data_IF_652137432772
#
_entry.id   IF_652137432772
#
_cell.length_a   1.000
_cell.length_b   1.000
_cell.length_c   1.000
_cell.angle_alpha   90.00
_cell.angle_beta   90.00
_cell.angle_gamma   90.00
#
_symmetry.space_group_name_H-M   'P 1'
#
loop_
_entity.id
_entity.type
_entity.pdbx_description
1 polymer ?
#
# COMPACT_ATOMS: atom_id res chain seq x y z
N UNK A 1 16.55 -0.24 11.42
CA UNK A 1 14.68 -0.10 11.01
C UNK A 1 13.79 -1.13 11.70
N UNK A 2 14.52 -2.59 11.45
CA UNK A 2 13.42 -3.50 12.08
C UNK A 2 13.02 -3.41 13.40
N UNK A 3 13.82 -2.96 14.70
CA UNK A 3 13.09 -2.23 15.20
C UNK A 3 11.43 -2.02 15.30
N UNK A 4 12.26 -0.19 14.82
CA UNK A 4 11.20 0.53 14.69
C UNK A 4 9.71 -0.10 13.83
N UNK A 5 9.90 -0.98 13.33
CA UNK A 5 8.33 -1.45 12.56
C UNK A 5 8.28 -2.53 13.32
N UNK A 6 8.68 -3.50 13.94
CA UNK A 6 8.75 -4.05 14.75
C UNK A 6 7.61 -3.33 16.82
N UNK A 7 7.75 -2.30 16.42
CA UNK A 7 6.97 -1.52 17.67
C UNK A 7 5.76 -0.82 16.91
N UNK A 8 6.06 -0.98 15.75
CA UNK A 8 4.76 -0.85 15.07
C UNK A 8 3.65 -1.51 14.47
N UNK A 9 3.88 -2.99 14.94
CA UNK A 9 2.65 -4.05 14.58
C UNK A 9 3.03 -4.47 13.30
N UNK A 10 3.82 -4.26 12.56
CA UNK A 10 4.47 -4.66 11.31
C UNK A 10 4.66 -6.10 11.09
N UNK A 11 3.76 -6.48 10.35
CA UNK A 11 3.65 -7.82 9.62
C UNK A 11 4.81 -8.15 8.59
N UNK A 12 5.99 -8.79 8.86
CA UNK A 12 6.91 -9.36 7.81
C UNK A 12 6.60 -10.09 6.84
N UNK A 13 6.56 -9.66 5.33
CA UNK A 13 6.58 -10.34 4.30
C UNK A 13 7.80 -11.10 3.90
N UNK A 14 8.13 -12.26 3.92
CA UNK A 14 9.25 -13.41 3.24
C UNK A 14 8.58 -13.65 1.83
N UNK A 15 9.56 -12.85 1.03
CA UNK A 15 9.00 -12.87 -0.96
C UNK A 15 9.49 -14.42 -0.90
N UNK A 16 8.86 -15.08 -2.15
CA UNK A 16 9.11 -16.32 -2.97
C UNK A 16 8.77 -17.71 -2.03
N UNK A 17 7.78 -17.29 -1.15
CA UNK A 17 7.33 -19.15 -0.40
C UNK A 17 5.75 -18.69 -0.25
N UNK A 18 4.89 -19.89 -0.89
CA UNK A 18 3.38 -19.78 -1.07
C UNK A 18 2.82 -20.00 0.77
N UNK A 19 3.53 -20.77 1.35
CA UNK A 19 3.49 -20.98 2.62
C UNK A 19 3.47 -19.94 3.41
N UNK A 20 4.17 -18.96 3.32
CA UNK A 20 4.10 -17.82 3.90
C UNK A 20 2.75 -16.93 3.41
N UNK A 21 2.74 -16.65 2.30
CA UNK A 21 1.43 -16.02 2.03
C UNK A 21 -0.21 -16.61 2.65
N UNK A 22 0.01 -17.88 3.07
CA UNK A 22 -1.09 -18.52 3.73
C UNK A 22 -0.76 -17.80 5.52
N UNK A 23 0.29 -18.05 5.68
CA UNK A 23 0.50 -17.52 7.17
C UNK A 23 0.02 -15.82 7.55
N UNK A 24 0.31 -15.38 6.57
CA UNK A 24 0.30 -13.60 6.80
C UNK A 24 -0.87 -13.60 6.26
N UNK A 25 -1.66 -14.17 5.41
CA UNK A 25 -3.38 -14.04 5.72
C UNK A 25 -4.09 -14.03 6.81
N UNK A 26 -3.44 -15.54 7.71
CA UNK A 26 -3.82 -15.97 8.57
C UNK A 26 -3.19 -14.80 9.99
N UNK A 27 -2.62 -14.18 10.20
CA UNK A 27 -2.19 -12.83 10.73
C UNK A 27 -2.84 -12.16 10.60
N UNK A 28 -3.46 -11.31 9.31
CA UNK A 28 -4.24 -10.54 8.81
C UNK A 28 -5.69 -10.17 9.47
N UNK A 29 -6.05 -11.74 8.89
CA UNK A 29 -7.35 -12.13 9.18
C UNK A 29 -7.86 -12.07 11.17
N UNK A 30 -6.58 -12.70 11.87
CA UNK A 30 -6.58 -12.61 13.10
C UNK A 30 -6.54 -10.95 13.49
N UNK A 31 -5.52 -10.28 12.98
CA UNK A 31 -6.04 -8.53 13.96
C UNK A 31 -7.15 -7.91 13.46
N UNK A 32 -7.51 -8.29 12.40
CA UNK A 32 -9.01 -7.62 11.79
C UNK A 32 -10.23 -8.38 12.71
N UNK A 33 -10.30 -9.96 13.04
CA UNK A 33 -10.99 -10.45 13.52
C UNK A 33 -11.05 -9.51 15.34
N UNK A 34 -10.16 -9.34 15.88
CA UNK A 34 -9.65 -8.17 16.58
C UNK A 34 -10.67 -7.03 16.55
N UNK A 35 -10.93 -6.66 15.82
CA UNK A 35 -11.80 -5.64 15.66
C UNK A 35 -10.61 -4.13 14.99
N UNK A 36 -9.21 -4.52 14.90
CA UNK A 36 -7.71 -3.44 14.59
C UNK A 36 -8.04 -3.18 13.19
N UNK A 37 -7.30 -2.66 12.16
CA UNK A 37 -7.50 -1.72 11.01
C UNK A 37 -5.76 -2.59 10.98
N UNK A 38 -5.86 -2.84 9.24
CA UNK A 38 -4.64 -3.32 8.61
C UNK A 38 -4.09 -2.39 7.54
N UNK A 39 -3.28 -2.02 7.35
CA UNK A 39 -2.60 -1.08 6.28
C UNK A 39 -2.09 -2.18 5.32
N UNK A 40 -2.55 -2.00 4.17
CA UNK A 40 -0.99 -2.95 2.95
C UNK A 40 -1.16 -2.35 1.80
N UNK A 41 0.40 -2.23 1.35
CA UNK A 41 0.73 -1.58 -0.03
C UNK A 41 0.43 -2.64 -0.99
N UNK A 42 -0.40 -3.15 -1.80
CA UNK A 42 -1.04 -4.24 -2.59
C UNK A 42 -0.15 -4.26 -3.60
N UNK A 43 0.61 -3.46 -4.21
CA UNK A 43 1.67 -3.40 -5.52
C UNK A 43 2.72 -4.72 -5.37
N UNK A 44 3.05 -4.46 -4.09
CA UNK A 44 3.83 -5.71 -3.54
C UNK A 44 5.14 -5.31 -3.82
N UNK A 45 5.70 -4.30 -4.63
CA UNK A 45 7.00 -3.58 -4.51
C UNK A 45 6.96 -2.44 -4.92
N UNK A 46 7.51 -1.46 -4.52
CA UNK A 46 8.09 0.30 -4.98
C UNK A 46 8.41 0.45 -6.46
N UNK A 47 7.77 2.03 -6.89
CA UNK A 47 8.28 2.47 -8.70
C UNK A 47 8.66 3.55 -7.68
N UNK A 48 9.36 3.95 -9.38
CA UNK A 48 9.45 5.54 -9.33
C UNK A 48 7.69 6.72 -8.81
N UNK A 49 6.86 6.16 -8.89
CA UNK A 49 6.02 6.81 -8.74
C UNK A 49 4.61 7.71 -9.26
N UNK A 50 5.53 7.09 -10.75
CA UNK A 50 4.61 7.39 -12.26
C UNK A 50 3.03 7.03 -12.28
N UNK A 51 3.92 5.71 -12.31
CA UNK A 51 2.44 4.84 -12.09
C UNK A 51 2.27 3.66 -11.01
N UNK A 52 0.75 3.40 -11.25
CA UNK A 52 0.20 2.62 -10.43
C UNK A 52 0.71 0.87 -10.94
N UNK A 53 1.33 -0.10 -10.06
CA UNK A 53 1.51 -0.93 -10.34
C UNK A 53 0.19 -1.63 -10.25
N UNK A 54 0.31 -3.23 -10.60
CA UNK A 54 -0.67 -4.09 -9.86
C UNK A 54 -0.94 -4.50 -8.75
N UNK A 55 -2.01 -5.02 -8.00
CA UNK A 55 -2.56 -5.19 -7.06
C UNK A 55 -2.73 -6.38 -6.63
N UNK A 56 -1.93 -7.18 -6.19
CA UNK A 56 -1.80 -8.44 -5.34
C UNK A 56 -3.21 -8.96 -5.04
N UNK A 57 -4.05 -9.04 -5.37
CA UNK A 57 -5.58 -9.59 -5.16
C UNK A 57 -5.34 -10.67 -3.11
N UNK A 58 -4.81 -11.59 -3.47
CA UNK A 58 -4.08 -12.43 -2.32
C UNK A 58 -4.46 -11.25 -1.02
N UNK A 59 -3.98 -10.07 -0.99
CA UNK A 59 -3.70 -9.33 0.06
C UNK A 59 -4.65 -9.23 0.53
N UNK A 60 -5.82 -8.74 -0.53
CA UNK A 60 -7.17 -8.14 -0.12
C UNK A 60 -8.15 -9.50 0.75
N UNK A 61 -7.83 -11.20 0.39
CA UNK A 61 -8.98 -11.90 0.69
C UNK A 61 -9.42 -12.13 2.54
N UNK A 62 -7.95 -11.51 2.92
CA UNK A 62 -8.73 -11.52 4.32
C UNK A 62 -9.45 -10.56 4.89
N UNK A 63 -9.69 -9.52 4.55
CA UNK A 63 -10.58 -8.60 4.72
C UNK A 63 -12.61 -8.73 4.36
N UNK A 64 -12.31 -9.73 2.74
CA UNK A 64 -13.31 -10.00 2.92
C UNK A 64 -13.83 -11.51 3.05
N UNK A 65 -12.92 -12.78 3.36
CA UNK A 65 -13.41 -13.37 4.60
C UNK A 65 -13.86 -13.03 5.98
N UNK A 66 -13.27 -12.10 6.88
CA UNK A 66 -13.67 -11.52 7.93
C UNK A 66 -14.82 -10.63 7.78
N UNK A 67 -15.65 -10.53 6.46
CA UNK A 67 -16.76 -9.26 6.28
C UNK A 67 -16.16 -8.16 6.60
N UNK A 68 -14.99 -7.44 6.54
CA UNK A 68 -14.45 -5.93 6.50
C UNK A 68 -14.22 -5.59 5.43
N UNK A 69 -14.46 -4.36 5.70
CA UNK A 69 -14.40 -3.32 3.98
C UNK A 69 -12.51 -3.27 3.90
N UNK A 70 -12.66 -2.69 2.47
CA UNK A 70 -11.49 -2.54 1.92
C UNK A 70 -11.52 -1.07 2.06
N UNK A 71 -11.00 -0.15 2.32
CA UNK A 71 -10.85 1.36 2.34
C UNK A 71 -9.45 1.58 1.15
N UNK A 72 -9.49 1.97 0.02
CA UNK A 72 -8.71 2.10 -1.18
C UNK A 72 -8.36 3.91 -0.13
N UNK A 73 -6.99 4.32 -0.63
CA UNK A 73 -6.23 5.23 -0.11
C UNK A 73 -5.02 5.96 -0.63
N UNK A 74 -5.03 6.80 -1.51
CA UNK A 74 -4.12 7.16 -2.32
C UNK A 74 -3.37 7.76 -1.49
N UNK A 75 -2.14 7.51 -1.53
CA UNK A 75 -0.96 8.98 -0.77
C UNK A 75 -0.23 8.67 -1.82
N UNK A 76 0.13 10.13 -1.59
CA UNK A 76 1.35 10.84 -2.32
C UNK A 76 2.10 11.93 -1.80
N UNK A 77 3.20 12.20 -2.32
CA UNK A 77 4.00 13.35 -1.75
C UNK A 77 4.62 14.34 -2.47
N UNK A 78 4.41 15.33 -2.22
CA UNK A 78 4.31 16.67 -2.29
C UNK A 78 5.75 17.72 -2.42
N UNK A 79 6.27 18.39 -3.03
CA UNK A 79 6.83 20.05 -2.13
C UNK A 79 6.09 20.67 -2.15
N UNK A 80 6.63 21.98 -1.56
CA UNK A 80 6.02 22.87 -1.16
C UNK A 80 5.61 23.56 -2.09
N UNK A 81 6.49 23.71 -3.17
CA UNK A 81 5.95 24.29 -4.40
C UNK A 81 4.97 23.69 -5.48
N UNK A 82 4.08 22.65 -5.26
CA UNK A 82 3.20 22.33 -5.85
C UNK A 82 3.67 21.07 -6.50
N UNK A 83 4.81 20.59 -6.82
CA UNK A 83 5.01 19.52 -7.98
C UNK A 83 5.30 18.01 -6.69
N UNK A 84 5.54 17.17 -8.14
CA UNK A 84 5.83 15.58 -6.49
C UNK A 84 7.44 15.67 -6.70
N UNK A 85 7.02 15.32 -4.88
CA UNK A 85 8.15 14.93 -4.16
C UNK A 85 9.03 13.19 -4.51
N UNK A 86 10.55 13.78 -5.29
CA UNK A 86 11.18 12.59 -5.80
C UNK A 86 11.63 12.12 -4.15
N UNK A 87 11.46 12.49 -3.25
CA UNK A 87 12.21 12.48 -1.96
C UNK A 87 12.36 10.79 -1.70
N UNK A 88 11.04 10.72 -1.78
CA UNK A 88 10.64 9.52 -1.46
C UNK A 88 10.52 8.24 -2.18
N UNK A 89 11.18 8.37 -3.08
CA UNK A 89 11.31 7.49 -4.17
C UNK A 89 12.47 6.18 -3.48
N UNK A 90 11.67 5.15 -3.76
CA UNK A 90 12.82 3.66 -3.21
C UNK A 90 12.64 2.46 -4.19
N UNK A 91 13.63 2.80 -5.58
CA UNK A 91 12.74 2.07 -6.88
C UNK A 91 14.87 1.74 -6.88
N UNK A 92 14.77 0.89 -7.94
CA UNK A 92 15.59 0.38 -8.85
C UNK A 92 17.09 0.11 -7.99
N UNK A 93 18.40 1.06 -7.99
CA UNK A 93 19.61 1.03 -7.29
C UNK A 93 19.28 1.97 -5.96
N UNK A 94 18.03 2.64 -5.72
CA UNK A 94 18.27 3.30 -5.05
C UNK A 94 18.33 2.78 -3.62
N UNK A 95 19.39 3.07 -2.33
CA UNK A 95 19.43 2.46 -1.50
C UNK A 95 18.36 3.55 -0.23
N UNK A 96 17.92 2.33 0.46
CA UNK A 96 17.22 2.52 1.31
C UNK A 96 17.49 4.44 2.49
N UNK A 97 19.11 4.35 2.71
CA UNK A 97 19.73 5.02 3.01
C UNK A 97 19.80 6.52 2.22
N UNK A 98 19.88 6.03 0.97
CA UNK A 98 20.14 7.62 0.19
C UNK A 98 18.50 8.04 0.08
N UNK A 99 17.26 6.91 0.29
CA UNK A 99 15.52 7.16 -0.32
C UNK A 99 15.79 8.20 1.57
N UNK A 100 16.30 7.45 2.69
CA UNK A 100 16.12 8.25 4.06
C UNK A 100 17.16 9.64 3.83
N UNK A 101 17.97 10.22 3.75
CA UNK A 101 19.02 10.88 3.25
C UNK A 101 17.96 12.05 2.58
N UNK A 102 17.46 11.49 1.40
CA UNK A 102 16.82 12.63 0.42
C UNK A 102 15.69 13.30 1.04
N UNK A 103 14.98 12.72 1.95
CA UNK A 103 13.66 12.84 2.43
C UNK A 103 14.04 13.76 3.88
N UNK A 104 15.43 13.44 4.74
CA UNK A 104 15.85 14.15 5.88
C UNK A 104 16.14 15.43 5.53
N UNK A 105 16.87 15.89 4.07
CA UNK A 105 17.69 16.68 3.26
C UNK A 105 16.54 17.55 3.25
N UNK A 106 15.23 17.54 3.05
CA UNK A 106 14.11 18.08 2.43
C UNK A 106 13.45 19.22 3.75
N UNK A 107 13.50 20.65 3.66
CA UNK A 107 12.72 21.13 5.02
C UNK A 107 11.71 21.06 4.98
N UNK A 108 10.70 20.48 4.67
CA UNK A 108 9.87 19.99 4.28
C UNK A 108 8.71 18.94 3.31
N UNK A 109 8.12 18.18 3.24
CA UNK A 109 7.65 17.34 2.49
C UNK A 109 6.01 17.10 2.76
N UNK A 110 5.47 17.43 1.72
CA UNK A 110 3.87 17.12 2.28
C UNK A 110 3.63 15.89 1.72
N UNK A 111 3.07 15.20 2.89
CA UNK A 111 1.93 13.61 1.94
C UNK A 111 0.37 13.98 2.29
N UNK A 112 0.38 13.89 0.88
CA UNK A 112 -1.49 13.99 0.98
C UNK A 112 -2.06 12.67 0.86
N UNK A 113 -2.87 12.25 1.38
CA UNK A 113 -4.21 11.16 1.34
C UNK A 113 -5.08 11.59 1.15
N UNK A 114 -5.96 11.05 -0.08
CA UNK A 114 -7.25 10.52 -0.41
C UNK A 114 -8.01 9.56 -0.22
N UNK A 115 -8.98 9.52 0.72
CA UNK A 115 -10.04 8.42 0.50
C UNK A 115 -10.36 8.60 -0.32
N UNK A 116 -11.33 6.94 -0.70
CA UNK A 116 -12.21 6.80 -1.36
C UNK A 116 -13.61 6.03 -1.06
N UNK A 117 -14.53 5.93 -1.56
CA UNK A 117 -15.64 5.14 -0.66
C UNK A 117 -15.13 3.36 -0.42
N UNK A 118 -15.27 2.83 0.53
CA UNK A 118 -15.61 1.53 1.03
C UNK A 118 -16.02 0.94 -0.41
N UNK A 119 -15.11 -0.59 -0.31
CA UNK A 119 -15.30 -1.32 -1.63
C UNK A 119 -15.52 -2.83 -0.38
N UNK A 120 -15.98 -4.11 -1.33
CA UNK A 120 -15.98 -5.40 -0.75
C UNK A 120 -17.14 -5.56 0.88
N UNK A 121 -18.53 -4.93 0.33
CA UNK A 121 -19.30 -4.66 0.97
C UNK A 121 -20.52 -5.72 -0.02
N UNK A 122 -20.39 -5.84 -1.05
CA UNK A 122 -21.23 -6.44 -1.48
C UNK A 122 -21.24 -7.78 -2.05
N UNK A 123 -20.36 -8.51 -1.47
CA UNK A 123 -20.14 -9.70 -2.39
C UNK A 123 -18.90 -9.65 -3.28
N UNK A 124 -18.55 -8.84 -3.24
CA UNK A 124 -17.05 -8.93 -4.67
C UNK A 124 -16.13 -9.70 -4.48
N UNK A 125 -15.82 -10.53 -5.03
CA UNK A 125 -14.40 -11.25 -5.38
C UNK A 125 -13.14 -10.69 -5.10
N UNK A 126 -12.23 -10.96 -4.26
CA UNK A 126 -10.67 -10.26 -4.21
C UNK A 126 -9.92 -9.76 -5.50
N UNK A 127 -10.73 -9.98 -6.91
CA UNK A 127 -9.90 -9.63 -7.97
C UNK A 127 -10.98 -8.19 -8.33
N UNK A 128 -11.98 -8.14 -8.36
CA UNK A 128 -12.79 -7.53 -8.33
C UNK A 128 -12.74 -6.01 -7.48
N UNK A 129 -12.47 -6.25 -6.49
CA UNK A 129 -11.98 -5.28 -5.10
C UNK A 129 -10.71 -4.73 -5.02
N UNK A 130 -9.75 -5.65 -5.78
CA UNK A 130 -8.38 -5.85 -6.24
C UNK A 130 -8.46 -4.22 -7.38
N UNK A 131 -9.04 -4.61 -8.46
CA UNK A 131 -9.02 -4.20 -9.43
C UNK A 131 -9.94 -2.38 -9.32
N UNK A 132 -11.19 -2.67 -8.58
CA UNK A 132 -11.58 -1.42 -8.24
C UNK A 132 -10.91 -0.56 -7.10
N UNK A 133 -10.31 -0.55 -6.36
CA UNK A 133 -9.37 -0.11 -5.84
C UNK A 133 -8.13 0.14 -6.22
N UNK A 134 -7.48 -0.07 -7.06
CA UNK A 134 -6.74 0.33 -7.74
C UNK A 134 -7.12 1.69 -8.84
N UNK A 135 -7.92 1.29 -9.56
CA UNK A 135 -8.93 2.47 -10.23
C UNK A 135 -9.44 3.80 -9.50
N UNK A 136 -9.30 3.46 -8.10
CA UNK A 136 -10.22 4.42 -7.27
C UNK A 136 -8.51 5.30 -6.79
N UNK A 137 -7.71 4.62 -5.84
CA UNK A 137 -6.24 5.19 -5.76
C UNK A 137 -5.89 6.01 -6.66
N UNK A 138 -5.32 5.28 -8.14
CA UNK A 138 -5.03 5.72 -9.68
C UNK A 138 -5.95 7.19 -9.50
N UNK A 139 -7.17 7.26 -9.52
CA UNK A 139 -7.87 8.52 -9.80
C UNK A 139 -7.71 9.55 -8.90
N UNK A 140 -7.63 9.16 -7.64
CA UNK A 140 -7.01 9.77 -6.32
C UNK A 140 -5.99 10.37 -6.40
N UNK A 141 -5.04 9.75 -6.77
CA UNK A 141 -3.30 10.03 -6.83
C UNK A 141 -3.75 11.09 -8.37
N UNK A 142 -4.29 11.32 -9.50
CA UNK A 142 -3.88 11.27 -10.28
C UNK A 142 -2.55 10.79 -10.98
N UNK A 143 -2.91 9.27 -11.27
CA UNK A 143 -2.26 8.44 -11.70
C UNK A 143 -2.36 7.59 -12.56
N UNK A 144 -1.34 7.50 -14.02
CA UNK A 144 -1.90 6.47 -14.81
C UNK A 144 -1.98 5.03 -14.36
N UNK A 145 -2.91 4.15 -15.42
CA UNK A 145 -2.69 2.81 -14.79
C UNK A 145 -1.85 2.10 -15.37
N UNK A 146 -0.89 1.30 -15.47
CA UNK A 146 -0.06 0.41 -16.19
C UNK A 146 -0.76 -0.49 -16.72
N UNK A 147 -0.58 -0.22 -17.67
CA UNK A 147 -1.47 -1.39 -19.16
C UNK A 147 -1.03 -3.18 -18.49
N UNK A 148 -1.34 -3.90 -18.31
CA UNK A 148 -0.98 -5.64 -17.82
C UNK A 148 -0.69 -6.12 -18.88
#
# INVERSE_FOLDING_TARGET
IGWLAKKNDTIFLRRGSRGHARLINEEIAKVLSEGKYVAVFPEGSTSDGTCLLNFHAALIQPALACGRPVLPIALSYWEPSGERSLAPRYDGDISLGECIRAIIGRKRTIARLITTPALGLNGEDRRQVAAAAREAIAAGAGLPLTSS
#
